data_IF_890302188790
#
_entry.id   IF_890302188790
#
_cell.length_a   1.000
_cell.length_b   1.000
_cell.length_c   1.000
_cell.angle_alpha   90.00
_cell.angle_beta   90.00
_cell.angle_gamma   90.00
#
_symmetry.space_group_name_H-M   'P 1'
#
loop_
_entity.id
_entity.type
_entity.pdbx_description
1 polymer ?
#
# COMPACT_ATOMS: atom_id res chain seq x y z
N UNK A 1 -2.42 6.61 16.98
CA UNK A 1 -3.77 6.28 17.01
C UNK A 1 -4.28 6.58 16.02
N UNK A 2 -5.12 5.39 15.50
CA UNK A 2 -6.17 5.44 13.97
C UNK A 2 -7.33 6.75 14.29
N UNK A 3 -7.49 7.00 15.03
CA UNK A 3 -8.02 7.95 15.11
C UNK A 3 -8.76 9.28 14.59
N UNK A 4 -7.81 9.50 13.35
CA UNK A 4 -7.63 10.47 12.26
C UNK A 4 -8.00 10.31 10.97
N UNK A 5 -7.87 9.32 10.71
CA UNK A 5 -7.57 9.20 9.31
C UNK A 5 -9.22 7.95 9.19
N UNK A 6 -9.48 6.93 9.67
CA UNK A 6 -10.67 6.26 9.31
C UNK A 6 -11.35 6.11 11.50
N UNK A 7 -12.03 6.65 11.38
CA UNK A 7 -13.26 6.36 12.65
C UNK A 7 -13.76 5.23 13.23
N UNK A 8 -13.81 5.30 14.46
CA UNK A 8 -13.84 3.78 14.98
C UNK A 8 -15.21 2.66 14.37
N UNK A 9 -14.86 2.16 14.65
CA UNK A 9 -16.24 1.00 13.71
C UNK A 9 -17.91 1.54 14.40
N UNK A 10 -17.80 1.69 15.88
CA UNK A 10 -18.75 2.36 16.87
C UNK A 10 -19.36 3.43 16.30
N UNK A 11 -18.02 4.84 15.69
CA UNK A 11 -18.82 5.87 15.10
C UNK A 11 -19.32 5.94 13.40
N UNK A 12 -19.39 4.87 12.95
CA UNK A 12 -19.39 4.85 11.60
C UNK A 12 -20.83 4.70 11.01
N UNK A 13 -21.46 4.56 11.85
CA UNK A 13 -23.49 4.06 11.88
C UNK A 13 -23.68 2.92 11.16
N UNK A 14 -24.99 2.90 10.99
CA UNK A 14 -25.75 1.03 10.97
C UNK A 14 -25.66 0.91 9.71
N UNK A 15 -24.56 1.26 8.31
CA UNK A 15 -24.75 0.73 7.37
C UNK A 15 -23.65 0.00 6.89
N UNK A 16 -22.68 -0.04 7.75
CA UNK A 16 -21.28 -0.95 7.19
C UNK A 16 -21.29 -2.09 7.10
N UNK A 17 -20.23 -2.63 6.07
CA UNK A 17 -20.46 -4.10 5.80
C UNK A 17 -20.15 -4.93 7.00
N UNK A 18 -20.80 -5.84 7.46
CA UNK A 18 -20.59 -6.96 8.36
C UNK A 18 -18.93 -7.63 8.52
N UNK A 19 -18.79 -7.78 7.53
CA UNK A 19 -17.10 -8.52 6.90
C UNK A 19 -16.08 -7.53 7.85
N UNK A 20 -16.27 -6.24 7.12
CA UNK A 20 -15.76 -5.18 7.62
C UNK A 20 -15.64 -5.03 9.54
N UNK A 21 -16.66 -5.01 9.82
CA UNK A 21 -17.37 -4.51 11.35
C UNK A 21 -16.19 -5.81 11.96
N UNK A 22 -16.15 -7.48 11.42
CA UNK A 22 -15.88 -8.32 11.90
C UNK A 22 -14.16 -8.08 11.84
N UNK A 23 -13.66 -7.92 10.67
CA UNK A 23 -12.01 -7.96 10.92
C UNK A 23 -11.62 -6.07 11.35
N UNK A 24 -12.32 -5.70 11.86
CA UNK A 24 -11.94 -4.24 12.74
C UNK A 24 -12.32 -4.54 14.27
N UNK A 25 -12.92 -5.75 14.55
CA UNK A 25 -13.39 -5.97 16.16
C UNK A 25 -11.78 -6.00 17.03
N UNK A 26 -10.67 -6.81 16.63
CA UNK A 26 -9.79 -6.66 16.89
C UNK A 26 -8.37 -6.57 15.81
N UNK A 27 -7.92 -5.16 15.62
CA UNK A 27 -6.82 -5.65 14.76
C UNK A 27 -5.62 -5.53 15.17
N UNK A 28 -4.60 -6.33 13.52
CA UNK A 28 -3.21 -6.61 14.61
C UNK A 28 -2.51 -5.39 13.86
N UNK A 29 -2.01 -5.29 14.96
CA UNK A 29 -0.42 -4.10 14.20
C UNK A 29 0.89 -5.29 14.06
N UNK A 30 1.36 -4.76 12.79
CA UNK A 30 2.74 -4.98 12.57
C UNK A 30 3.76 -3.52 12.35
N UNK A 31 4.57 -3.30 12.87
CA UNK A 31 5.68 -2.86 12.60
C UNK A 31 6.84 -2.61 11.77
N UNK A 32 7.18 -1.91 10.95
CA UNK A 32 7.98 -2.11 10.37
C UNK A 32 9.01 -0.72 10.24
N UNK A 33 10.17 -1.47 10.56
CA UNK A 33 11.21 -0.29 10.54
C UNK A 33 12.70 -0.80 10.38
N UNK A 34 13.25 0.02 9.20
CA UNK A 34 14.65 -0.65 8.52
C UNK A 34 16.11 -0.40 9.61
N UNK A 35 16.09 0.38 10.46
CA UNK A 35 16.73 0.76 11.60
C UNK A 35 16.52 -0.46 13.15
N UNK A 36 15.93 -1.02 12.40
CA UNK A 36 15.19 -1.83 13.93
C UNK A 36 13.98 -1.22 14.58
N UNK A 37 13.84 -2.12 15.91
CA UNK A 37 12.71 -1.90 17.07
C UNK A 37 11.30 -1.89 16.26
N UNK A 38 11.31 -2.85 14.98
CA UNK A 38 10.10 -3.11 14.06
C UNK A 38 10.07 -4.75 14.18
N UNK A 39 9.11 -5.45 14.05
CA UNK A 39 8.78 -6.86 13.70
C UNK A 39 9.85 -7.12 12.34
N UNK A 40 10.01 -6.19 11.38
CA UNK A 40 10.11 -6.51 10.01
C UNK A 40 10.86 -4.99 9.97
N UNK A 41 12.12 -5.41 8.56
CA UNK A 41 12.62 -4.23 8.11
C UNK A 41 12.09 -4.16 6.80
N UNK A 42 11.43 -4.85 6.23
CA UNK A 42 10.67 -5.26 4.67
C UNK A 42 9.37 -4.68 5.14
N UNK A 43 8.53 -4.00 4.10
CA UNK A 43 7.25 -3.70 3.80
C UNK A 43 6.63 -5.07 3.23
N UNK A 44 7.61 -5.81 2.17
CA UNK A 44 7.32 -7.18 1.70
C UNK A 44 6.86 -7.94 2.54
N UNK A 45 7.83 -8.45 3.42
CA UNK A 45 8.26 -9.20 4.11
C UNK A 45 6.89 -9.45 5.06
N UNK A 46 6.53 -8.44 5.77
CA UNK A 46 5.61 -8.26 6.50
C UNK A 46 4.01 -8.52 5.69
N UNK A 47 3.96 -8.37 4.65
CA UNK A 47 3.09 -9.10 3.72
C UNK A 47 2.90 -9.91 3.43
N UNK A 48 3.71 -10.43 3.33
CA UNK A 48 3.99 -12.24 3.25
C UNK A 48 3.57 -13.02 4.65
N UNK A 49 3.77 -12.06 5.37
CA UNK A 49 3.80 -12.92 6.65
C UNK A 49 2.38 -12.31 7.62
N UNK A 50 1.44 -12.58 6.64
CA UNK A 50 0.32 -12.19 6.89
C UNK A 50 -0.65 -13.34 5.60
N UNK A 51 -1.22 -14.27 6.65
CA UNK A 51 -2.09 -15.39 5.84
C UNK A 51 -2.63 -15.10 4.69
N UNK A 52 -2.95 -16.09 3.86
CA UNK A 52 -4.12 -16.60 2.85
C UNK A 52 -5.42 -16.21 3.27
N UNK A 53 -6.80 -15.79 2.50
CA UNK A 53 -8.02 -15.71 3.63
C UNK A 53 -8.02 -14.73 5.00
N UNK A 54 -7.56 -13.80 5.12
CA UNK A 54 -7.28 -13.07 6.31
C UNK A 54 -8.44 -12.82 6.83
N UNK A 55 -8.90 -12.36 7.69
CA UNK A 55 -10.43 -12.43 8.00
C UNK A 55 -10.30 -10.84 8.76
N UNK A 56 -8.71 -10.69 9.82
CA UNK A 56 -9.16 -9.45 10.47
C UNK A 56 -7.70 -8.63 9.80
N UNK A 57 -8.19 -6.59 10.37
CA UNK A 57 -7.86 -5.86 9.92
C UNK A 57 -6.13 -6.16 10.54
N UNK A 58 -5.04 -6.14 9.14
CA UNK A 58 -3.52 -6.36 9.71
C UNK A 58 -3.42 -4.73 9.58
N UNK A 59 -2.90 -4.52 10.48
CA UNK A 59 -1.78 -2.53 10.08
C UNK A 59 -0.37 -2.43 10.29
N UNK A 60 0.26 -2.74 8.82
CA UNK A 60 1.31 -2.48 8.61
C UNK A 60 1.60 -1.41 8.74
N UNK A 61 2.11 -1.25 9.78
CA UNK A 61 2.59 0.48 10.83
C UNK A 61 4.46 0.53 10.23
N UNK A 62 4.28 1.42 9.14
CA UNK A 62 5.26 1.64 8.04
C UNK A 62 6.54 3.39 8.54
N UNK A 63 7.56 3.34 9.13
CA UNK A 63 8.35 4.15 9.85
C UNK A 63 8.94 4.92 8.88
N UNK A 64 9.29 5.84 9.37
CA UNK A 64 10.20 6.78 8.03
C UNK A 64 11.67 5.91 7.13
N UNK A 65 11.62 6.38 6.58
CA UNK A 65 12.57 5.76 5.19
C UNK A 65 12.34 5.37 3.86
N UNK A 66 13.52 4.70 3.13
CA UNK A 66 13.23 4.57 2.19
C UNK A 66 13.37 3.34 1.67
N UNK A 67 12.13 2.59 1.46
CA UNK A 67 11.79 1.02 0.85
C UNK A 67 11.94 0.89 -0.05
N UNK A 68 13.28 0.38 -1.00
CA UNK A 68 13.29 0.09 -2.71
C UNK A 68 12.77 -1.35 -2.47
N UNK A 69 11.21 -1.44 -2.88
CA UNK A 69 10.96 -2.81 -2.73
C UNK A 69 9.62 -2.87 -4.12
N UNK A 70 9.51 -3.98 -4.51
CA UNK A 70 8.05 -3.94 -5.58
C UNK A 70 7.06 -4.40 -4.44
N UNK A 71 6.12 -3.57 -4.17
CA UNK A 71 5.66 -4.02 -3.21
C UNK A 71 4.19 -4.98 -4.79
N UNK A 72 3.18 -5.62 -3.89
CA UNK A 72 2.13 -6.51 -4.29
C UNK A 72 1.28 -7.16 -3.02
N UNK A 73 0.31 -7.14 -3.05
CA UNK A 73 -0.51 -7.45 -2.13
C UNK A 73 -1.57 -8.11 -2.72
N UNK A 74 -1.79 -9.52 -2.68
CA UNK A 74 -2.04 -10.31 -3.60
C UNK A 74 -3.87 -10.52 -2.85
N UNK A 75 -4.82 -10.78 -4.15
CA UNK A 75 -6.18 -11.06 -3.74
C UNK A 75 -7.07 -11.59 -2.67
N UNK A 76 -5.94 -12.40 -2.29
CA UNK A 76 -6.13 -13.45 -0.93
C UNK A 76 -5.80 -13.09 0.04
N UNK A 77 -5.06 -12.23 0.32
CA UNK A 77 -5.05 -11.31 1.91
C UNK A 77 -5.80 -10.07 2.18
N UNK A 78 -6.75 -10.07 1.94
CA UNK A 78 -8.22 -8.76 2.27
C UNK A 78 -7.60 -8.22 3.71
N UNK A 79 -7.85 -7.24 3.95
CA UNK A 79 -8.42 -6.03 4.85
C UNK A 79 -6.39 -6.04 5.68
N UNK A 80 -5.81 -5.91 4.49
CA UNK A 80 -4.52 -5.63 4.96
C UNK A 80 -4.12 -3.38 4.76
N UNK A 81 -3.70 -3.25 5.39
CA UNK A 81 -3.89 -1.23 5.96
C UNK A 81 -1.96 -1.18 5.96
N UNK A 82 -1.55 -0.45 5.12
CA UNK A 82 -0.33 0.21 4.87
C UNK A 82 -0.43 1.78 5.58
N UNK A 83 -0.09 1.95 7.03
CA UNK A 83 0.20 3.29 7.46
C UNK A 83 1.47 3.29 7.71
N UNK A 84 1.07 5.27 7.37
CA UNK A 84 2.77 5.75 7.99
C UNK A 84 2.56 6.88 8.57
N UNK A 85 4.01 7.75 9.34
CA UNK A 85 3.29 9.16 10.04
C UNK A 85 3.41 10.09 9.14
N UNK A 86 1.86 10.71 9.44
CA UNK A 86 1.60 11.53 8.39
C UNK A 86 2.79 13.28 8.55
N UNK A 87 3.66 12.77 9.47
CA UNK A 87 5.06 14.22 9.87
C UNK A 87 6.16 13.90 9.20
N UNK A 88 6.24 12.34 8.73
CA UNK A 88 7.53 11.63 8.40
C UNK A 88 6.78 10.45 7.22
N UNK A 89 6.48 10.39 6.44
CA UNK A 89 5.86 9.92 5.81
C UNK A 89 7.28 8.65 5.05
N UNK A 90 6.98 7.27 5.15
CA UNK A 90 7.49 7.04 4.52
C UNK A 90 7.48 6.66 2.48
N UNK A 91 8.72 6.38 2.13
CA UNK A 91 8.66 6.32 0.61
C UNK A 91 9.14 4.99 0.25
N UNK A 92 7.61 4.58 -0.56
CA UNK A 92 8.02 3.10 -0.92
C UNK A 92 8.58 3.63 -2.54
N UNK A 93 9.51 2.63 -2.61
CA UNK A 93 9.82 3.31 -3.71
C UNK A 93 10.37 2.03 -5.14
N UNK A 94 9.99 2.08 -5.94
CA UNK A 94 10.82 1.36 -7.34
C UNK A 94 10.92 1.49 -8.84
N UNK A 95 11.67 0.83 -9.45
CA UNK A 95 12.32 1.19 -10.83
C UNK A 95 11.67 0.58 -12.02
N UNK A 96 10.51 0.14 -11.71
CA UNK A 96 9.82 -1.14 -12.83
C UNK A 96 9.59 0.08 -14.17
N UNK A 97 9.84 -0.47 -15.04
CA UNK A 97 9.28 -0.40 -16.74
C UNK A 97 8.88 -0.86 -17.13
N UNK A 98 7.68 -0.47 -18.25
CA UNK A 98 6.51 -1.43 -19.17
C UNK A 98 7.49 -2.26 -20.10
N UNK A 99 8.83 -2.19 -20.28
CA UNK A 99 9.51 -3.08 -20.99
C UNK A 99 9.87 -4.09 -20.54
N UNK A 100 10.09 -3.74 -19.18
CA UNK A 100 10.90 -4.94 -18.46
C UNK A 100 9.22 -5.58 -17.76
N UNK A 101 8.61 -4.87 -17.10
CA UNK A 101 7.18 -5.74 -16.60
C UNK A 101 5.87 -6.04 -16.76
N UNK A 102 5.66 -5.09 -18.01
CA UNK A 102 4.68 -4.63 -18.79
C UNK A 102 4.02 -3.50 -18.34
N UNK A 103 3.24 -2.76 -19.06
CA UNK A 103 2.12 -2.20 -18.05
C UNK A 103 1.56 -2.65 -16.49
N UNK A 104 1.05 -3.74 -16.88
CA UNK A 104 0.19 -3.87 -15.95
C UNK A 104 1.15 -4.27 -14.01
N UNK A 105 2.04 -4.64 -14.30
CA UNK A 105 3.27 -4.59 -13.39
C UNK A 105 4.45 -3.94 -13.17
N UNK A 106 4.78 -2.98 -13.86
CA UNK A 106 5.79 -1.55 -13.67
C UNK A 106 5.13 -0.86 -12.27
N UNK A 107 4.08 -0.97 -11.60
CA UNK A 107 4.06 -0.22 -10.57
C UNK A 107 4.89 -0.71 -9.35
N UNK A 108 5.00 0.29 -8.51
CA UNK A 108 6.12 0.16 -7.30
C UNK A 108 4.86 -0.52 -5.98
N UNK A 109 3.62 -0.11 -5.86
CA UNK A 109 2.76 -0.84 -5.22
C UNK A 109 1.50 -1.14 -6.24
N UNK A 110 1.25 -2.57 -5.75
CA UNK A 110 0.11 -2.87 -6.45
C UNK A 110 -0.69 -3.67 -5.14
N UNK A 111 -1.75 -3.42 -5.00
CA UNK A 111 -3.06 -3.95 -4.27
C UNK A 111 -4.32 -4.59 -5.08
N UNK A 112 -4.54 -5.59 -5.23
CA UNK A 112 -5.18 -6.86 -5.55
C UNK A 112 -6.35 -7.06 -4.16
N UNK A 113 -5.98 -6.38 -2.78
CA UNK A 113 -6.74 -7.05 -1.89
C UNK A 113 -8.06 -6.18 -1.43
N UNK A 114 -9.18 -6.89 -1.85
CA UNK A 114 -10.20 -6.26 -0.67
C UNK A 114 -10.31 -5.55 0.44
N UNK A 115 -10.70 -4.29 0.89
CA UNK A 115 -10.64 -3.47 2.12
C UNK A 115 -9.26 -3.53 2.19
N UNK A 116 -8.56 -3.07 0.98
CA UNK A 116 -7.15 -2.64 1.06
C UNK A 116 -6.86 -1.29 1.81
N UNK A 117 -6.26 -0.55 2.93
CA UNK A 117 -5.87 1.05 2.88
C UNK A 117 -4.91 1.01 2.95
N UNK A 118 -4.11 2.43 2.55
CA UNK A 118 -3.04 3.25 2.19
C UNK A 118 -3.29 4.48 2.70
N UNK A 119 -2.72 4.81 3.71
CA UNK A 119 -2.25 6.09 4.55
C UNK A 119 -1.35 6.54 4.93
N UNK A 120 -1.00 8.06 4.47
CA UNK A 120 0.58 8.44 5.03
C UNK A 120 1.72 7.97 4.51
N UNK A 121 1.48 7.30 3.07
CA UNK A 121 2.63 6.86 2.24
C UNK A 121 3.04 7.92 1.20
N UNK A 122 4.45 8.33 0.76
CA UNK A 122 4.94 8.89 -0.36
C UNK A 122 5.21 7.02 -1.21
N UNK A 123 4.71 7.24 -2.57
CA UNK A 123 4.72 5.82 -3.46
C UNK A 123 5.40 6.50 -4.93
N UNK A 124 6.16 5.95 -4.95
CA UNK A 124 7.46 6.79 -6.23
C UNK A 124 7.93 5.51 -6.75
N UNK A 125 7.93 5.60 -8.26
CA UNK A 125 8.36 5.10 -9.06
C UNK A 125 9.46 5.50 -9.83
N UNK A 126 10.52 4.99 -10.15
CA UNK A 126 11.54 5.65 -10.48
C UNK A 126 12.57 5.11 -11.10
N UNK A 127 11.50 4.90 -12.57
CA UNK A 127 11.81 4.41 -13.72
C UNK A 127 11.88 5.80 -14.62
N UNK A 128 12.95 5.44 -15.69
CA UNK A 128 13.36 6.94 -16.13
C UNK A 128 12.92 6.73 -17.49
N UNK A 129 12.55 7.89 -18.26
CA UNK A 129 11.89 7.98 -19.25
C UNK A 129 12.57 7.01 -20.42
N UNK A 130 11.42 6.82 -21.24
CA UNK A 130 12.14 5.54 -22.90
C UNK A 130 12.79 6.50 -23.23
N UNK A 131 14.27 5.97 -23.71
CA UNK A 131 14.91 6.23 -25.24
C UNK A 131 13.86 6.46 -26.10
N UNK A 132 14.02 8.07 -26.99
CA UNK A 132 13.57 7.67 -28.03
C UNK A 132 12.13 8.70 -27.95
N UNK A 133 11.60 9.70 -27.24
CA UNK A 133 10.39 9.76 -27.04
C UNK A 133 9.14 9.76 -28.20
N UNK A 134 9.05 8.03 -28.27
CA UNK A 134 7.92 7.53 -28.97
C UNK A 134 7.12 6.99 -27.57
N UNK A 135 6.03 7.51 -27.20
CA UNK A 135 4.78 7.20 -25.98
C UNK A 135 4.17 6.04 -26.48
N UNK A 136 5.02 4.29 -26.39
CA UNK A 136 4.73 3.22 -26.58
C UNK A 136 5.29 2.34 -26.02
N UNK A 137 4.20 2.72 -24.00
CA UNK A 137 4.82 1.62 -22.99
C UNK A 137 5.47 2.94 -22.30
N UNK A 138 4.86 4.38 -22.24
CA UNK A 138 5.37 5.51 -21.43
C UNK A 138 4.23 5.55 -20.09
N UNK A 139 4.04 4.25 -19.50
CA UNK A 139 2.82 4.84 -18.31
C UNK A 139 3.68 4.27 -16.79
N UNK A 140 4.31 5.50 -16.05
CA UNK A 140 4.90 4.57 -14.93
C UNK A 140 4.39 5.17 -13.89
N UNK A 141 3.94 4.06 -13.88
CA UNK A 141 2.53 3.32 -12.73
C UNK A 141 3.34 3.59 -11.56
N UNK A 142 2.72 4.19 -10.69
CA UNK A 142 3.11 4.14 -8.98
C UNK A 142 2.26 3.61 -8.44
N UNK A 143 1.38 3.22 -8.29
CA UNK A 143 0.38 3.09 -7.47
C UNK A 143 -1.04 1.87 -8.45
N UNK A 144 -1.08 0.94 -8.33
CA UNK A 144 -2.61 0.19 -8.69
C UNK A 144 -3.05 -0.55 -7.77
N UNK A 145 -4.52 -0.55 -8.22
CA UNK A 145 -5.56 -1.01 -7.23
C UNK A 145 -6.38 -1.58 -7.35
N UNK A 146 -6.74 -2.89 -7.68
CA UNK A 146 -7.86 -3.53 -7.81
C UNK A 146 -8.95 -4.48 -7.23
N UNK A 147 -8.50 -4.10 -6.30
CA UNK A 147 -9.52 -4.86 -4.81
C UNK A 147 -10.63 -3.67 -4.59
N UNK A 148 -11.61 -4.12 -4.43
CA UNK A 148 -13.31 -3.74 -3.87
C UNK A 148 -12.77 -2.41 -2.50
N UNK A 149 -13.84 -2.05 -2.63
CA UNK A 149 -13.65 -1.09 -0.99
C UNK A 149 -12.38 -0.32 -0.46
N UNK A 150 -11.56 0.06 -1.15
CA UNK A 150 -9.86 0.51 -1.21
C UNK A 150 -9.76 2.13 -1.37
N UNK A 151 -10.09 2.20 0.20
CA UNK A 151 -10.13 3.59 0.05
C UNK A 151 -8.65 3.88 0.27
N UNK A 152 -8.18 5.26 0.17
CA UNK A 152 -6.43 6.24 -0.26
C UNK A 152 -6.79 6.94 1.04
N UNK A 153 -5.85 7.44 1.66
CA UNK A 153 -6.03 8.72 2.16
C UNK A 153 -5.28 9.34 2.24
N UNK A 154 -4.84 10.90 2.17
CA UNK A 154 -3.54 11.60 2.49
C UNK A 154 -2.29 11.20 2.31
N UNK A 155 -2.33 10.93 0.73
CA UNK A 155 -1.07 10.12 -0.23
C UNK A 155 -0.68 11.34 -0.91
N UNK A 156 0.80 10.97 -1.05
CA UNK A 156 1.46 11.75 -2.25
C UNK A 156 2.09 10.73 -3.10
N UNK A 157 1.56 10.29 -4.70
CA UNK A 157 2.11 9.35 -5.52
C UNK A 157 2.76 10.52 -6.57
N UNK A 158 4.05 9.90 -6.73
CA UNK A 158 5.02 10.07 -7.86
C UNK A 158 5.79 9.52 -8.83
N UNK A 159 5.09 10.09 -9.86
CA UNK A 159 5.83 9.03 -11.54
C UNK A 159 6.23 10.02 -12.36
N UNK A 160 7.03 9.60 -13.28
CA UNK A 160 7.22 9.83 -14.91
C UNK A 160 5.86 9.71 -16.00
N UNK A 161 5.03 11.10 -15.90
CA UNK A 161 4.05 10.74 -16.79
C UNK A 161 2.36 11.07 -16.12
N UNK A 162 1.98 11.88 -15.78
CA UNK A 162 0.73 12.46 -15.11
C UNK A 162 0.12 11.39 -14.03
N UNK A 163 0.23 12.68 -12.67
CA UNK A 163 -0.31 12.19 -11.77
C UNK A 163 -1.93 13.09 -11.60
#
# INVERSE_FOLDING_TARGET
MLEGIIKPVKERGDSLDPELIQAESNPKVIKVRQGGGGEFNSVKKAIESVALGNTKRVIISIGPGVYKEKIKIERGKPFITLLGNPKNMPNLTFGGTAKEYGTVNSATLIAESNYFVAANLNIVNLASKPEGGKTIGGQVVALRVSGDRSPIYNYNIYGFQET
#
